data_IF_756864605139
#
_entry.id   IF_756864605139
#
_cell.length_a   1.000
_cell.length_b   1.000
_cell.length_c   1.000
_cell.angle_alpha   90.00
_cell.angle_beta   90.00
_cell.angle_gamma   90.00
#
_symmetry.space_group_name_H-M   'P 1'
#
loop_
_entity.id
_entity.type
_entity.pdbx_description
1 polymer ?
#
# COMPACT_ATOMS: atom_id res chain seq x y z
N UNK A 1 17.76 -6.28 -42.55
CA UNK A 1 16.76 -5.44 -42.83
C UNK A 1 15.77 -6.67 -43.39
N UNK A 2 14.60 -6.76 -41.94
CA UNK A 2 13.04 -7.50 -42.42
C UNK A 2 12.22 -6.62 -41.03
N UNK A 3 11.53 -5.54 -41.15
CA UNK A 3 10.34 -4.99 -40.53
C UNK A 3 9.37 -5.54 -40.53
N UNK A 4 9.64 -6.49 -39.45
CA UNK A 4 8.19 -7.11 -39.38
C UNK A 4 7.34 -6.64 -39.00
N UNK A 5 6.05 -5.83 -39.57
CA UNK A 5 5.29 -5.49 -39.30
C UNK A 5 4.61 -5.73 -38.40
N UNK A 6 4.16 -6.73 -37.28
CA UNK A 6 4.10 -7.44 -36.28
C UNK A 6 2.59 -6.33 -35.86
N UNK A 7 1.58 -6.47 -36.31
CA UNK A 7 0.41 -5.20 -36.25
C UNK A 7 0.25 -4.75 -34.72
N UNK A 8 0.50 -3.48 -34.55
CA UNK A 8 -0.15 -2.85 -33.38
C UNK A 8 -1.83 -3.72 -32.65
N UNK A 9 -1.93 -3.80 -33.87
CA UNK A 9 -3.42 -3.99 -33.77
C UNK A 9 -3.72 -6.00 -33.34
N UNK A 10 -2.56 -6.50 -34.12
CA UNK A 10 -2.54 -7.75 -32.98
C UNK A 10 -2.66 -7.90 -31.50
N UNK A 11 -1.77 -6.92 -30.90
CA UNK A 11 -1.70 -6.48 -29.49
C UNK A 11 -3.08 -5.51 -29.27
N UNK A 12 -3.92 -4.69 -30.14
CA UNK A 12 -5.17 -4.45 -29.67
C UNK A 12 -6.03 -5.65 -29.61
N UNK A 13 -6.21 -6.14 -30.74
CA UNK A 13 -7.24 -7.41 -30.82
C UNK A 13 -6.82 -8.47 -29.44
N UNK A 14 -6.43 -8.90 -28.99
CA UNK A 14 -5.91 -9.67 -28.12
C UNK A 14 -6.27 -9.19 -26.33
N UNK A 15 -5.42 -7.44 -26.70
CA UNK A 15 -6.60 -6.28 -25.36
C UNK A 15 -7.02 -6.70 -25.37
N UNK A 16 -8.36 -7.38 -25.91
CA UNK A 16 -10.29 -7.28 -25.39
C UNK A 16 -10.34 -7.94 -24.10
N UNK A 17 -8.93 -8.58 -24.03
CA UNK A 17 -8.96 -9.53 -22.42
C UNK A 17 -8.19 -8.37 -21.40
N UNK A 18 -8.82 -7.55 -20.43
CA UNK A 18 -7.97 -7.00 -19.56
C UNK A 18 -6.76 -7.05 -19.08
N UNK A 19 -5.59 -6.32 -19.55
CA UNK A 19 -4.30 -6.85 -19.26
C UNK A 19 -3.98 -6.95 -20.30
N UNK A 20 -3.83 -7.67 -21.02
CA UNK A 20 -3.31 -8.97 -22.20
C UNK A 20 -2.26 -7.92 -23.00
N UNK A 21 -3.43 -6.55 -23.44
CA UNK A 21 -2.52 -5.38 -24.47
C UNK A 21 -1.29 -5.13 -23.72
N UNK A 22 -0.78 -4.93 -22.50
CA UNK A 22 0.84 -4.75 -21.87
C UNK A 22 1.25 -5.91 -21.81
N UNK A 23 0.83 -7.53 -21.94
CA UNK A 23 1.98 -8.21 -22.26
C UNK A 23 2.83 -8.16 -23.09
N UNK A 24 2.07 -8.09 -24.95
CA UNK A 24 2.64 -7.61 -25.36
C UNK A 24 3.78 -6.55 -25.35
N UNK A 25 3.71 -5.67 -24.89
CA UNK A 25 4.68 -4.24 -24.29
C UNK A 25 5.54 -5.10 -23.40
N UNK A 26 5.80 -5.91 -23.10
CA UNK A 26 6.97 -6.42 -21.81
C UNK A 26 6.49 -6.23 -20.70
N UNK A 27 5.20 -5.68 -20.12
CA UNK A 27 5.15 -5.42 -18.90
C UNK A 27 3.74 -6.59 -18.31
N UNK A 28 4.17 -7.05 -18.15
CA UNK A 28 3.91 -8.84 -17.51
C UNK A 28 2.99 -8.03 -16.19
N UNK A 29 3.56 -7.36 -15.08
CA UNK A 29 3.19 -7.26 -14.13
C UNK A 29 1.99 -6.21 -14.21
N UNK A 30 2.50 -5.04 -14.80
CA UNK A 30 1.58 -4.33 -15.49
C UNK A 30 -0.15 -4.76 -15.67
N UNK A 31 0.14 -5.39 -16.49
CA UNK A 31 -0.89 -6.40 -17.33
C UNK A 31 -1.80 -7.06 -16.50
N UNK A 32 -0.96 -8.32 -15.05
CA UNK A 32 -1.68 -8.78 -14.14
C UNK A 32 -2.40 -7.83 -13.09
N UNK A 33 -2.00 -6.39 -12.77
CA UNK A 33 -2.78 -5.62 -11.92
C UNK A 33 -3.69 -5.07 -12.43
N UNK A 34 -3.81 -4.87 -13.61
CA UNK A 34 -5.07 -4.41 -14.39
C UNK A 34 -5.97 -5.51 -14.42
N UNK A 35 -5.37 -6.65 -15.13
CA UNK A 35 -6.77 -8.00 -14.43
C UNK A 35 -7.37 -7.92 -13.61
N UNK A 36 -6.49 -8.08 -12.50
CA UNK A 36 -6.61 -8.09 -11.03
C UNK A 36 -7.98 -7.14 -10.49
N UNK A 37 -7.61 -5.97 -10.76
CA UNK A 37 -8.65 -4.57 -10.49
C UNK A 37 -10.06 -5.07 -11.28
N UNK A 38 -9.75 -5.43 -12.69
CA UNK A 38 -11.06 -6.11 -13.04
C UNK A 38 -12.17 -6.63 -12.56
N UNK A 39 -11.31 -7.65 -12.37
CA UNK A 39 -12.33 -9.29 -11.54
C UNK A 39 -12.13 -8.46 -10.08
N UNK A 40 -11.39 -7.77 -9.03
CA UNK A 40 -12.08 -7.48 -8.08
C UNK A 40 -12.78 -6.24 -7.77
N UNK A 41 -13.60 -5.21 -9.11
CA UNK A 41 -13.93 -4.55 -9.15
C UNK A 41 -15.72 -5.21 -9.75
N UNK A 42 -15.55 -5.92 -10.85
CA UNK A 42 -16.80 -7.11 -10.73
C UNK A 42 -17.42 -8.08 -9.51
N UNK A 43 -16.38 -8.47 -8.58
CA UNK A 43 -16.39 -9.05 -7.62
C UNK A 43 -16.59 -8.27 -6.61
N UNK A 44 -16.36 -7.09 -6.31
CA UNK A 44 -17.18 -6.18 -5.28
C UNK A 44 -18.05 -5.93 -5.64
N UNK A 45 -18.63 -5.79 -7.16
CA UNK A 45 -20.36 -4.98 -7.67
C UNK A 45 -21.34 -6.18 -7.48
N UNK A 46 -20.98 -7.43 -7.24
CA UNK A 46 -21.46 -8.25 -6.62
C UNK A 46 -21.59 -8.76 -5.54
N UNK A 47 -20.66 -8.92 -4.37
CA UNK A 47 -20.84 -8.63 -3.32
C UNK A 47 -21.60 -7.55 -2.33
N UNK A 48 -21.11 -6.27 -2.78
CA UNK A 48 -21.80 -5.06 -2.38
C UNK A 48 -23.58 -4.86 -2.49
N UNK A 49 -24.21 -5.74 -3.38
CA UNK A 49 -25.49 -5.37 -4.39
C UNK A 49 -25.53 -3.97 -4.64
N UNK A 50 -26.84 -3.78 -4.57
CA UNK A 50 -27.70 -2.18 -4.66
C UNK A 50 -27.50 -1.58 -3.65
N UNK A 51 -27.71 -0.31 -3.58
CA UNK A 51 -27.18 0.12 -4.67
C UNK A 51 -25.41 0.91 -5.50
N UNK A 52 -24.38 -0.40 -4.75
CA UNK A 52 -23.54 -0.04 -4.72
C UNK A 52 -23.07 -0.78 -5.97
N UNK A 53 -23.43 -2.29 -6.56
CA UNK A 53 -23.42 -2.64 -7.78
C UNK A 53 -23.36 -1.92 -8.91
N UNK A 54 -24.39 -1.37 -9.34
CA UNK A 54 -24.19 -0.04 -10.34
C UNK A 54 -23.00 1.21 -10.24
N UNK A 55 -22.97 2.00 -9.23
CA UNK A 55 -21.19 2.41 -8.77
C UNK A 55 -20.03 1.43 -9.76
N UNK A 56 -19.69 -0.31 -8.99
CA UNK A 56 -19.08 -0.92 -9.39
C UNK A 56 -19.06 -1.24 -10.67
N UNK A 57 -19.98 -1.58 -11.10
CA UNK A 57 -20.25 -2.30 -12.58
C UNK A 57 -19.89 -1.09 -13.88
N UNK A 58 -20.78 0.41 -13.28
CA UNK A 58 -20.37 1.92 -14.13
C UNK A 58 -18.70 2.21 -14.07
N UNK A 59 -17.62 1.60 -12.96
CA UNK A 59 -16.37 1.89 -12.13
C UNK A 59 -15.62 0.98 -13.12
N UNK A 60 -16.15 -0.12 -13.52
CA UNK A 60 -15.30 -1.55 -13.96
C UNK A 60 -15.46 -1.32 -15.86
N UNK A 61 -16.39 -0.55 -16.18
CA UNK A 61 -16.48 -0.58 -17.96
C UNK A 61 -15.70 0.79 -17.48
N UNK A 62 -16.11 1.64 -17.32
CA UNK A 62 -15.42 2.78 -17.17
C UNK A 62 -13.19 2.43 -17.50
N UNK A 63 -13.27 1.90 -16.66
CA UNK A 63 -11.44 1.35 -16.24
C UNK A 63 -11.25 0.13 -17.60
N UNK A 64 -12.20 -0.44 -17.56
CA UNK A 64 -12.13 -1.62 -18.84
C UNK A 64 -11.66 -0.73 -20.28
N UNK A 65 -12.31 0.78 -20.70
CA UNK A 65 -11.86 1.50 -21.53
C UNK A 65 -10.51 1.96 -21.13
N UNK A 66 -10.40 2.52 -20.23
CA UNK A 66 -9.07 2.84 -19.76
C UNK A 66 -8.13 2.03 -19.96
N UNK A 67 -8.06 0.57 -19.73
CA UNK A 67 -7.43 -0.69 -19.98
C UNK A 67 -6.93 -0.70 -21.56
N UNK A 68 -7.69 -0.45 -22.63
CA UNK A 68 -7.62 -0.74 -23.88
C UNK A 68 -6.52 0.91 -24.38
N UNK A 69 -6.95 1.69 -23.49
CA UNK A 69 -5.89 3.19 -23.76
C UNK A 69 -5.18 3.20 -23.49
N UNK A 70 -4.70 2.79 -22.22
CA UNK A 70 -3.24 2.40 -22.05
C UNK A 70 -2.52 1.58 -22.82
N UNK A 71 -2.75 0.52 -23.21
CA UNK A 71 -2.25 -0.67 -23.52
C UNK A 71 -1.73 0.17 -25.17
N UNK A 72 -2.14 0.65 -25.72
CA UNK A 72 -2.38 1.73 -26.68
C UNK A 72 -1.46 2.67 -26.54
N UNK A 73 -1.51 3.62 -25.80
CA UNK A 73 -0.36 4.35 -25.07
C UNK A 73 1.18 3.69 -24.84
N UNK A 74 0.60 2.87 -24.34
CA UNK A 74 2.02 1.74 -24.00
C UNK A 74 2.69 1.64 -24.70
N UNK A 75 2.44 0.89 -26.14
CA UNK A 75 2.45 0.37 -27.59
C UNK A 75 3.07 1.80 -28.33
N UNK A 76 2.97 2.96 -28.12
CA UNK A 76 2.97 4.15 -28.71
C UNK A 76 4.58 4.42 -28.07
N UNK A 77 4.34 4.57 -26.95
CA UNK A 77 5.86 4.86 -26.13
C UNK A 77 7.05 4.14 -26.54
N UNK A 78 6.61 2.58 -26.49
CA UNK A 78 7.65 2.02 -26.98
C UNK A 78 8.42 2.04 -28.11
N UNK A 79 7.39 2.51 -28.83
CA UNK A 79 8.18 2.40 -30.61
C UNK A 79 8.36 4.10 -30.35
N UNK A 80 8.66 4.84 -29.65
CA UNK A 80 9.21 6.08 -29.45
C UNK A 80 10.58 5.95 -28.37
N UNK A 81 11.24 4.80 -28.12
CA UNK A 81 12.49 3.90 -27.89
C UNK A 81 12.50 4.32 -26.22
N UNK A 82 10.93 4.15 -25.14
CA UNK A 82 10.94 4.35 -23.93
C UNK A 82 11.02 3.11 -23.55
N UNK A 83 11.62 2.68 -22.21
CA UNK A 83 12.05 1.38 -21.46
C UNK A 83 10.76 1.10 -20.77
N UNK A 84 9.81 0.42 -21.40
CA UNK A 84 8.52 0.24 -20.89
C UNK A 84 9.19 -1.20 -19.47
N UNK A 85 10.20 -1.67 -19.50
CA UNK A 85 10.52 -3.13 -18.67
C UNK A 85 10.84 -2.18 -17.64
N UNK A 86 11.93 -0.79 -17.58
CA UNK A 86 12.19 -0.08 -15.87
C UNK A 86 10.64 0.08 -15.54
N UNK A 87 9.70 0.62 -16.50
CA UNK A 87 8.40 1.05 -15.64
C UNK A 87 7.53 -0.39 -15.27
N UNK A 88 7.68 -1.73 -15.76
CA UNK A 88 7.37 -2.73 -15.13
C UNK A 88 7.84 -3.42 -13.54
N UNK A 89 9.01 -3.05 -13.72
CA UNK A 89 10.17 -3.36 -12.62
C UNK A 89 9.95 -2.52 -11.33
N UNK A 90 10.07 -1.02 -11.87
CA UNK A 90 9.54 0.14 -10.62
C UNK A 90 8.05 -0.35 -9.99
N UNK A 91 7.07 -0.95 -10.64
CA UNK A 91 5.88 -1.21 -10.28
C UNK A 91 5.94 -3.01 -9.88
N UNK A 92 6.63 -3.73 -10.16
CA UNK A 92 6.66 -4.94 -9.17
C UNK A 92 7.56 -4.56 -8.00
N UNK A 93 8.93 -3.73 -8.11
CA UNK A 93 9.14 -3.32 -6.56
C UNK A 93 8.38 -2.76 -5.58
N UNK A 94 7.66 -1.64 -6.12
CA UNK A 94 6.66 -0.91 -5.39
C UNK A 94 5.47 -2.41 -4.90
N UNK A 95 5.06 -3.47 -5.43
CA UNK A 95 4.15 -4.82 -4.99
C UNK A 95 4.41 -4.99 -4.45
N UNK A 96 6.22 -4.96 -4.37
CA UNK A 96 6.93 -6.01 -3.33
C UNK A 96 6.92 -5.24 -1.92
N UNK A 97 7.02 -4.37 -2.45
CA UNK A 97 7.45 -3.57 -1.06
C UNK A 97 6.02 -3.56 -0.09
N UNK A 98 4.97 -3.42 -0.94
CA UNK A 98 3.95 -3.27 -0.18
C UNK A 98 2.96 -4.56 -0.06
N UNK A 99 3.48 -5.70 -0.49
CA UNK A 99 2.72 -7.00 -0.11
C UNK A 99 2.00 -7.37 0.83
N UNK A 100 2.42 -6.97 2.04
CA UNK A 100 1.46 -7.19 2.86
C UNK A 100 -0.40 -7.05 2.90
N UNK A 101 0.19 -5.41 2.11
CA UNK A 101 -1.23 -4.54 2.31
C UNK A 101 -2.00 -4.97 0.83
N UNK A 102 -1.74 -5.29 -0.43
CA UNK A 102 -1.74 -5.81 -1.77
C UNK A 102 -2.37 -7.18 -1.37
N UNK A 103 -1.50 -7.87 -0.68
CA UNK A 103 -1.78 -9.65 -0.74
C UNK A 103 -3.38 -9.39 0.40
N UNK A 104 -3.52 -8.64 1.69
CA UNK A 104 -4.45 -8.52 2.29
C UNK A 104 -5.77 -8.23 2.36
N UNK A 105 -5.41 -7.52 0.84
CA UNK A 105 -6.70 -7.09 0.03
C UNK A 105 -7.43 -8.42 -0.78
N UNK A 106 -6.19 -8.83 -1.74
CA UNK A 106 -6.21 -10.00 -2.13
C UNK A 106 -7.15 -10.97 -1.65
N UNK A 107 -6.55 -11.49 -0.39
CA UNK A 107 -7.27 -12.44 0.49
C UNK A 107 -8.42 -12.17 0.90
N UNK A 108 -8.67 -10.84 1.21
CA UNK A 108 -10.22 -9.98 1.90
C UNK A 108 -10.55 -10.82 0.69
N UNK A 109 -10.69 -9.87 -0.50
CA UNK A 109 -11.74 -9.96 -1.32
C UNK A 109 -11.82 -11.65 -1.85
N UNK A 110 -10.83 -12.04 -2.24
CA UNK A 110 -11.86 -13.58 -1.99
C UNK A 110 -11.82 -13.90 -1.02
N UNK A 111 -11.54 -14.16 0.31
CA UNK A 111 -12.70 -14.87 1.47
C UNK A 111 -14.14 -14.05 1.55
N UNK A 112 -14.18 -12.68 0.52
CA UNK A 112 -15.70 -12.27 0.57
C UNK A 112 -16.18 -13.13 -0.77
N UNK A 113 -15.74 -13.54 -1.42
CA UNK A 113 -15.96 -13.62 -3.13
C UNK A 113 -16.44 -15.41 -2.38
N UNK A 114 -15.26 -16.17 -1.83
CA UNK A 114 -16.00 -17.54 -1.67
C UNK A 114 -16.83 -17.89 -0.48
N UNK A 115 -17.35 -16.86 0.46
CA UNK A 115 -18.40 -16.92 1.35
C UNK A 115 -19.40 -16.87 0.37
N UNK A 116 -19.75 -15.82 -0.17
CA UNK A 116 -20.69 -15.33 -1.11
C UNK A 116 -20.66 -16.89 -1.50
N UNK A 117 -20.11 -17.44 -2.80
CA UNK A 117 -19.90 -18.48 -3.66
C UNK A 117 -20.74 -19.83 -2.92
N UNK A 118 -20.26 -19.76 -1.62
CA UNK A 118 -20.64 -20.99 -0.78
C UNK A 118 -22.10 -21.14 -0.54
N UNK A 119 -22.58 -19.60 -0.31
CA UNK A 119 -24.24 -20.01 0.68
C UNK A 119 -24.98 -19.17 -0.27
N UNK A 120 -26.20 -20.09 -0.27
CA UNK A 120 -27.31 -19.83 -1.21
C UNK A 120 -27.77 -18.27 -0.86
N UNK A 121 -28.75 -18.04 -1.69
CA UNK A 121 -29.39 -16.59 -1.75
C UNK A 121 -30.08 -16.24 -0.41
N UNK A 122 -30.80 -17.08 0.14
CA UNK A 122 -31.16 -16.95 1.93
C UNK A 122 -30.35 -16.53 2.90
N UNK A 123 -29.04 -17.11 2.85
CA UNK A 123 -28.28 -16.36 3.66
C UNK A 123 -27.25 -15.07 3.69
N UNK A 124 -27.95 -14.70 2.67
CA UNK A 124 -27.43 -13.04 2.03
C UNK A 124 -27.64 -11.76 3.35
N UNK A 125 -28.22 -12.11 4.05
CA UNK A 125 -29.18 -11.39 5.28
C UNK A 125 -28.38 -11.75 6.61
N UNK A 126 -27.08 -12.96 6.72
CA UNK A 126 -26.30 -12.85 7.96
C UNK A 126 -25.10 -12.08 8.29
N UNK A 127 -24.90 -11.37 7.02
CA UNK A 127 -23.36 -10.81 6.87
C UNK A 127 -23.61 -9.68 7.88
N UNK A 128 -24.53 -9.27 8.47
CA UNK A 128 -24.24 -8.49 9.76
C UNK A 128 -23.90 -9.47 10.89
N UNK A 129 -24.35 -9.99 11.16
CA UNK A 129 -24.13 -11.28 12.29
C UNK A 129 -22.98 -12.06 12.31
N UNK A 130 -22.38 -11.99 11.41
CA UNK A 130 -21.09 -12.85 11.18
C UNK A 130 -19.91 -11.81 11.38
N UNK A 131 -20.00 -10.44 10.97
CA UNK A 131 -19.31 -9.06 11.47
C UNK A 131 -19.78 -9.01 12.84
N UNK A 132 -20.47 -8.54 13.59
CA UNK A 132 -20.73 -8.63 14.64
C UNK A 132 -20.06 -10.13 15.37
N UNK A 133 -19.90 -10.73 15.16
CA UNK A 133 -18.97 -12.21 15.88
C UNK A 133 -17.60 -11.95 15.57
N UNK A 134 -17.29 -11.60 14.58
CA UNK A 134 -15.99 -11.37 13.74
C UNK A 134 -15.36 -10.03 14.87
N UNK A 135 -16.09 -9.11 14.57
CA UNK A 135 -15.81 -7.86 15.70
C UNK A 135 -15.76 -7.94 17.16
N UNK A 136 -16.49 -9.00 17.62
CA UNK A 136 -16.35 -9.53 18.79
C UNK A 136 -15.18 -10.44 19.27
N UNK A 137 -14.70 -11.34 18.06
CA UNK A 137 -14.05 -12.48 18.38
C UNK A 137 -12.46 -11.41 18.06
N UNK A 138 -12.04 -10.61 17.29
CA UNK A 138 -11.09 -9.94 17.39
C UNK A 138 -11.25 -8.69 18.86
N UNK A 139 -11.98 -8.24 19.06
CA UNK A 139 -12.33 -7.27 20.42
C UNK A 139 -11.68 -8.45 21.76
N UNK A 140 -11.79 -9.51 21.15
CA UNK A 140 -11.59 -10.30 22.91
C UNK A 140 -10.34 -11.13 22.44
N UNK A 141 -9.85 -11.21 21.29
CA UNK A 141 -8.26 -11.55 20.82
C UNK A 141 -7.68 -10.20 21.26
N UNK A 142 -7.54 -9.04 20.62
CA UNK A 142 -7.31 -7.82 21.72
C UNK A 142 -6.88 -7.95 22.97
N UNK A 143 -7.81 -8.13 23.76
CA UNK A 143 -7.72 -8.01 25.70
C UNK A 143 -7.12 -9.33 25.80
N UNK A 144 -6.92 -10.43 25.10
CA UNK A 144 -6.07 -11.48 25.62
C UNK A 144 -4.85 -11.50 24.88
N UNK A 145 -4.39 -10.90 23.60
CA UNK A 145 -3.18 -10.43 23.03
C UNK A 145 -2.18 -9.38 23.68
N UNK A 146 -1.52 -9.44 25.17
CA UNK A 146 -0.62 -8.68 25.31
C UNK A 146 -0.10 -8.39 24.61
N UNK A 147 -0.06 -6.72 24.04
CA UNK A 147 1.09 -5.67 23.15
C UNK A 147 2.07 -6.17 23.83
N UNK A 148 3.12 -6.78 22.42
CA UNK A 148 4.14 -6.83 22.74
C UNK A 148 4.56 -5.50 22.85
N UNK A 149 5.85 -5.53 24.19
CA UNK A 149 6.36 -4.39 24.56
C UNK A 149 6.53 -3.31 23.67
N UNK A 150 5.95 -1.90 24.58
CA UNK A 150 6.31 -0.51 23.46
C UNK A 150 7.76 -0.22 23.39
N UNK A 151 8.07 0.05 22.02
CA UNK A 151 8.71 0.66 21.81
C UNK A 151 9.92 1.68 22.66
N UNK A 152 10.58 0.89 23.25
CA UNK A 152 11.49 1.67 24.06
C UNK A 152 12.27 2.71 23.12
N UNK A 153 11.67 3.97 22.84
CA UNK A 153 11.97 5.02 22.26
C UNK A 153 13.55 5.33 23.44
N UNK A 154 14.67 4.77 22.84
CA UNK A 154 15.70 5.42 23.53
C UNK A 154 16.16 6.97 23.39
N UNK A 155 15.23 7.92 23.56
CA UNK A 155 16.24 9.29 23.06
C UNK A 155 17.52 9.24 23.86
N UNK A 156 18.54 9.07 23.44
CA UNK A 156 19.82 9.09 23.33
C UNK A 156 19.85 10.89 22.81
N UNK A 157 19.43 11.79 23.01
CA UNK A 157 20.18 12.90 23.09
C UNK A 157 20.14 13.78 24.87
N UNK A 158 20.99 14.25 25.18
CA UNK A 158 21.20 14.59 26.58
C UNK A 158 20.75 16.27 26.32
N UNK A 159 20.04 16.91 27.35
CA UNK A 159 19.62 17.70 27.11
C UNK A 159 20.74 19.31 27.08
N UNK A 160 20.55 19.85 26.29
CA UNK A 160 21.71 20.88 26.16
C UNK A 160 21.74 21.75 27.62
N UNK A 161 22.80 21.55 27.93
CA UNK A 161 23.33 22.23 29.35
C UNK A 161 23.61 23.46 28.60
N UNK A 162 22.66 24.29 30.01
CA UNK A 162 22.38 25.39 29.44
C UNK A 162 23.75 25.98 30.52
N UNK A 163 24.63 25.25 31.06
CA UNK A 163 25.67 25.83 31.47
C UNK A 163 26.83 26.27 30.73
N UNK A 164 27.40 27.47 30.37
CA UNK A 164 28.48 27.78 29.85
C UNK A 164 29.95 26.82 30.37
N UNK A 165 30.72 25.77 29.93
CA UNK A 165 31.61 25.39 30.61
C UNK A 165 32.65 26.08 30.70
N UNK A 166 32.33 27.41 31.52
CA UNK A 166 33.46 28.21 32.21
C UNK A 166 33.67 28.59 33.02
N UNK A 167 32.13 28.68 33.84
CA UNK A 167 32.08 29.71 35.04
C UNK A 167 32.45 29.48 36.53
N UNK A 168 33.25 27.90 36.34
CA UNK A 168 33.54 27.46 37.27
C UNK A 168 34.86 28.25 38.31
N UNK A 169 35.81 28.77 37.31
CA UNK A 169 36.35 29.39 38.21
C UNK A 169 36.33 30.97 38.31
N UNK A 170 35.69 31.57 38.76
CA UNK A 170 35.14 32.79 39.15
C UNK A 170 34.69 32.34 40.55
N UNK A 171 34.37 31.50 41.06
CA UNK A 171 33.70 31.31 42.54
C UNK A 171 34.83 30.59 43.42
N UNK A 172 35.65 30.21 42.82
CA UNK A 172 37.09 29.64 43.77
C UNK A 172 38.00 30.47 44.60
N UNK A 173 38.04 32.24 43.56
CA UNK A 173 38.64 33.40 43.88
C UNK A 173 37.67 33.81 44.97
N UNK A 174 36.51 34.14 44.82
CA UNK A 174 35.91 34.65 46.26
C UNK A 174 35.74 33.92 47.03
N UNK A 175 36.44 32.26 47.15
CA UNK A 175 36.43 31.87 48.70
C UNK A 175 37.59 31.75 48.74
N UNK A 176 38.37 32.24 48.22
CA UNK A 176 40.12 32.00 49.10
C UNK A 176 40.05 33.65 49.33
N UNK A 177 39.89 34.63 48.67
CA UNK A 177 39.63 36.11 49.39
C UNK A 177 39.07 36.14 50.69
N UNK A 178 37.79 35.00 51.02
CA UNK A 178 37.17 35.10 52.28
C UNK A 178 37.96 34.93 53.65
N UNK A 179 39.13 33.95 53.66
CA UNK A 179 39.97 33.65 54.40
C UNK A 179 40.82 34.36 54.39
N UNK A 180 41.16 35.17 53.66
CA UNK A 180 42.46 36.44 53.58
C UNK A 180 42.19 37.57 54.87
N UNK A 181 41.13 37.57 55.37
CA UNK A 181 40.14 38.80 56.24
C UNK A 181 40.47 38.21 57.53
N UNK A 182 40.59 36.74 58.06
CA UNK A 182 40.08 35.93 58.92
C UNK A 182 41.90 35.90 60.17
N UNK A 183 42.65 35.86 59.49
CA UNK A 183 44.17 35.44 59.78
C UNK A 183 45.00 36.97 59.64
N UNK A 184 43.97 38.53 60.44
CA UNK A 184 44.80 39.51 60.29
C UNK A 184 44.28 40.67 61.70
N UNK A 185 43.32 39.66 62.56
CA UNK A 185 43.48 40.48 64.31
C UNK A 185 44.05 39.40 65.10
#
# INVERSE_FOLDING_TARGET
MKSDGKLPLTAALFGLIPGLGAVFNGQNVKALVNFLIIIGLWTLADILGSPLETTFALASTAYYFYTIYDAYSSAQRRRMGEDLQAEDERLKTYLREHTNVWGGILIGTGALALMEFLLPEQINRFWPVLLIVAGFFLLWGYRRGKINEPVKLSYRVPPPSVIPAGYDRSTSDFANSESSYENRI
#
